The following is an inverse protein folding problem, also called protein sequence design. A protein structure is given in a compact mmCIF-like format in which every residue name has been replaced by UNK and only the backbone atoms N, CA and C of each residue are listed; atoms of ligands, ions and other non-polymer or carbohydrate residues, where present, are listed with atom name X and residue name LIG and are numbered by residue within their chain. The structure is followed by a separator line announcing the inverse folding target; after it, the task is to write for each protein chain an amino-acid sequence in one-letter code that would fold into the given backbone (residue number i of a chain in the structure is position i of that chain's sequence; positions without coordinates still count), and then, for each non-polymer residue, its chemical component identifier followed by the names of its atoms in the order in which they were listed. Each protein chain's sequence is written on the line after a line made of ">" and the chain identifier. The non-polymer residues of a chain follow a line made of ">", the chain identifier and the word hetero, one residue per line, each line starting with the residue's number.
data_IF_480138578601
#
_entry.id   IF_480138578601
#
_cell.length_a   1.000
_cell.length_b   1.000
_cell.length_c   1.000
_cell.angle_alpha   90.00
_cell.angle_beta   90.00
_cell.angle_gamma   90.00
#
_symmetry.space_group_name_H-M   'P 1'
#
loop_
_entity.id
_entity.type
_entity.pdbx_description
1 polymer ?
#
# COMPACT_ATOMS: atom_id res chain seq x y z
N UNK A 1 49.57 9.44 -90.46
CA UNK A 1 48.23 9.88 -90.52
C UNK A 1 47.01 9.44 -90.12
N UNK A 2 46.40 8.80 -89.85
CA UNK A 2 45.26 8.79 -89.34
C UNK A 2 45.01 8.18 -87.93
N UNK A 3 44.32 8.67 -87.16
CA UNK A 3 43.83 8.38 -85.74
C UNK A 3 43.08 6.90 -85.78
N UNK A 4 43.12 5.87 -85.70
CA UNK A 4 42.01 5.06 -84.75
C UNK A 4 41.67 4.89 -83.41
N UNK A 5 40.62 5.40 -82.85
CA UNK A 5 40.18 4.90 -81.99
C UNK A 5 39.40 4.10 -81.44
N UNK A 6 40.08 3.04 -80.70
CA UNK A 6 39.45 1.51 -80.21
C UNK A 6 38.35 1.81 -78.99
N UNK A 7 37.08 1.65 -79.98
CA UNK A 7 35.94 1.89 -78.84
C UNK A 7 36.19 0.26 -78.01
N UNK A 8 36.05 0.34 -76.68
CA UNK A 8 35.95 -0.50 -75.85
C UNK A 8 34.30 -0.70 -75.26
N UNK A 9 34.01 -2.58 -75.43
CA UNK A 9 33.14 -2.30 -75.81
C UNK A 9 32.14 -2.91 -74.12
N UNK A 10 30.74 -2.30 -74.29
CA UNK A 10 30.05 -2.03 -72.77
C UNK A 10 29.75 -3.28 -72.93
N UNK A 11 29.61 -4.32 -73.32
CA UNK A 11 29.65 -6.05 -73.24
C UNK A 11 30.15 -6.93 -72.33
N UNK A 12 31.30 -6.32 -71.85
CA UNK A 12 32.08 -7.01 -71.10
C UNK A 12 32.52 -6.79 -70.16
N UNK A 13 31.51 -5.49 -69.16
CA UNK A 13 31.16 -5.01 -68.38
C UNK A 13 30.21 -5.71 -67.00
N UNK A 14 29.08 -6.31 -67.90
CA UNK A 14 28.36 -7.03 -67.55
C UNK A 14 28.21 -8.67 -67.11
N UNK A 15 28.95 -9.03 -67.73
CA UNK A 15 29.53 -10.31 -67.25
C UNK A 15 30.18 -10.83 -65.93
N UNK A 16 30.66 -9.98 -65.66
CA UNK A 16 31.90 -9.70 -64.21
C UNK A 16 30.95 -9.34 -62.48
N UNK A 17 29.64 -9.25 -62.99
CA UNK A 17 29.01 -8.30 -61.88
C UNK A 17 28.05 -9.94 -60.87
N UNK A 18 27.59 -11.21 -61.53
CA UNK A 18 27.25 -12.05 -61.14
C UNK A 18 27.33 -12.91 -59.95
N UNK A 19 28.36 -12.68 -59.57
CA UNK A 19 28.79 -13.58 -58.25
C UNK A 19 29.02 -13.01 -56.93
N UNK A 20 29.17 -11.83 -56.38
CA UNK A 20 29.14 -11.19 -55.22
C UNK A 20 28.02 -10.92 -55.26
N UNK A 21 27.03 -11.33 -54.62
CA UNK A 21 26.21 -10.35 -54.06
C UNK A 21 24.83 -11.34 -53.90
N UNK A 22 25.35 -12.25 -53.12
CA UNK A 22 24.26 -13.45 -52.47
C UNK A 22 24.45 -12.36 -50.88
N UNK A 23 23.79 -10.81 -51.22
CA UNK A 23 23.58 -10.58 -49.33
C UNK A 23 22.05 -10.95 -49.28
N UNK A 24 22.61 -12.12 -48.23
CA UNK A 24 21.36 -12.42 -46.97
C UNK A 24 20.94 -10.98 -46.93
N UNK A 25 19.44 -10.97 -47.59
CA UNK A 25 18.01 -9.68 -46.89
C UNK A 25 18.21 -10.68 -45.48
N UNK A 26 18.31 -10.57 -44.27
CA UNK A 26 18.09 -10.41 -43.50
C UNK A 26 16.39 -10.66 -43.19
N UNK A 27 15.75 -11.48 -43.54
CA UNK A 27 13.85 -10.96 -43.57
C UNK A 27 13.94 -10.18 -41.96
N UNK A 28 13.73 -9.25 -41.94
CA UNK A 28 12.93 -8.95 -40.77
C UNK A 28 12.37 -10.24 -40.05
N UNK A 29 12.60 -10.59 -38.96
CA UNK A 29 12.27 -11.81 -38.04
C UNK A 29 11.12 -10.66 -37.86
N UNK A 30 9.61 -11.71 -37.96
CA UNK A 30 8.70 -11.07 -37.48
C UNK A 30 8.54 -11.48 -36.17
N UNK A 31 8.62 -10.58 -35.40
CA UNK A 31 8.66 -10.54 -33.72
C UNK A 31 7.66 -11.08 -33.91
N UNK A 32 6.84 -12.28 -33.52
CA UNK A 32 5.30 -12.32 -33.33
C UNK A 32 5.23 -11.79 -32.28
N UNK A 33 4.63 -10.68 -32.37
CA UNK A 33 3.61 -10.00 -31.35
C UNK A 33 2.99 -10.67 -30.29
N UNK A 34 3.29 -11.25 -29.56
CA UNK A 34 2.73 -12.00 -28.51
C UNK A 34 1.07 -11.43 -27.92
N UNK A 35 0.19 -11.65 -28.44
CA UNK A 35 -0.85 -10.73 -27.92
C UNK A 35 -1.19 -10.44 -26.45
N UNK A 36 -1.60 -10.03 -25.89
CA UNK A 36 -1.61 -8.91 -25.22
C UNK A 36 -1.85 -10.19 -23.62
N UNK A 37 -0.77 -9.64 -22.44
CA UNK A 37 -0.69 -10.52 -21.61
C UNK A 37 -2.00 -10.18 -20.72
N UNK A 38 -2.83 -11.16 -20.35
CA UNK A 38 -3.81 -10.72 -19.34
C UNK A 38 -3.45 -11.21 -17.73
N UNK A 39 -3.30 -10.95 -16.95
CA UNK A 39 -3.65 -11.03 -15.33
C UNK A 39 -5.06 -10.42 -14.55
N UNK A 40 -5.02 -11.24 -13.54
CA UNK A 40 -6.30 -11.37 -13.01
C UNK A 40 -5.75 -11.34 -11.65
N UNK A 41 -6.30 -10.64 -10.63
CA UNK A 41 -5.81 -9.52 -9.66
C UNK A 41 -7.76 -9.64 -8.92
N UNK A 42 -7.14 -9.52 -7.52
CA UNK A 42 -8.22 -9.04 -6.67
C UNK A 42 -7.77 -8.18 -5.63
N UNK A 43 -8.31 -7.44 -5.07
CA UNK A 43 -8.20 -6.43 -4.27
C UNK A 43 -8.65 -7.09 -2.52
N UNK A 44 -8.06 -6.49 -1.69
CA UNK A 44 -8.84 -6.94 -0.39
C UNK A 44 -10.03 -5.82 0.07
N UNK A 45 -10.80 -5.19 -0.86
CA UNK A 45 -11.71 -4.18 -0.58
C UNK A 45 -12.65 -4.45 -1.33
N UNK A 46 -13.83 -4.00 -0.49
CA UNK A 46 -15.31 -3.68 -1.06
C UNK A 46 -15.13 -3.14 -2.33
N UNK A 47 -16.00 -3.13 -3.53
CA UNK A 47 -15.72 -2.64 -4.70
C UNK A 47 -16.31 -0.80 -4.48
N UNK A 48 -16.86 -0.79 -3.29
CA UNK A 48 -17.03 0.85 -3.11
C UNK A 48 -16.06 1.69 -2.19
N UNK A 49 -15.18 1.05 -1.63
CA UNK A 49 -13.76 1.16 -1.07
C UNK A 49 -12.95 2.04 -2.02
N UNK A 50 -12.75 3.34 -1.31
CA UNK A 50 -11.14 4.07 -2.22
C UNK A 50 -10.16 3.14 -2.27
N UNK A 51 -10.30 2.36 -1.56
CA UNK A 51 -9.21 1.47 -1.63
C UNK A 51 -9.04 0.27 -2.93
N UNK A 52 -10.00 0.03 -3.31
CA UNK A 52 -10.72 -0.46 -4.65
C UNK A 52 -10.21 0.80 -5.96
N UNK A 53 -10.58 1.52 -5.95
CA UNK A 53 -10.47 2.95 -6.40
C UNK A 53 -8.89 2.39 -7.12
N UNK A 54 -8.19 2.74 -5.96
CA UNK A 54 -6.54 2.82 -5.79
C UNK A 54 -6.05 1.33 -6.50
N UNK A 55 -6.43 0.61 -6.43
CA UNK A 55 -6.04 -0.40 -7.23
C UNK A 55 -6.32 -1.09 -8.45
N UNK A 56 -7.80 0.20 -8.73
CA UNK A 56 -7.52 0.06 -10.27
C UNK A 56 -7.08 0.91 -10.56
N UNK A 57 -6.60 2.10 -10.42
CA UNK A 57 -6.23 3.29 -10.99
C UNK A 57 -4.45 2.81 -10.93
N UNK A 58 -4.10 2.07 -10.03
CA UNK A 58 -2.58 1.21 -10.55
C UNK A 58 -2.80 0.32 -11.83
N UNK A 59 -3.64 -0.51 -12.01
CA UNK A 59 -4.24 -1.17 -12.65
C UNK A 59 -3.96 -0.38 -14.42
N UNK A 60 -4.86 0.50 -13.90
CA UNK A 60 -4.80 1.43 -15.42
C UNK A 60 -3.72 1.94 -16.03
N UNK A 61 -2.99 2.37 -14.87
CA UNK A 61 -1.23 3.16 -14.97
C UNK A 61 -0.71 1.91 -16.16
N UNK A 62 -0.45 1.06 -14.87
CA UNK A 62 0.00 -0.07 -16.28
C UNK A 62 -0.44 -0.43 -17.26
N UNK A 63 -1.67 -0.19 -17.59
CA UNK A 63 -2.73 -0.93 -19.06
C UNK A 63 -2.37 0.04 -19.78
N UNK A 64 -2.28 1.41 -19.49
CA UNK A 64 -2.01 2.71 -20.00
C UNK A 64 -0.20 2.49 -20.46
N UNK A 65 0.57 2.60 -19.75
CA UNK A 65 1.80 3.05 -19.78
C UNK A 65 2.81 1.21 -20.71
N UNK A 66 1.71 0.31 -21.33
CA UNK A 66 2.45 -0.67 -21.78
C UNK A 66 1.56 -0.88 -23.15
N UNK A 67 1.01 0.02 -23.13
CA UNK A 67 0.12 0.54 -24.18
C UNK A 67 -1.15 -0.57 -24.97
N UNK A 68 -1.35 -1.36 -23.58
CA UNK A 68 -2.03 -2.56 -23.68
C UNK A 68 -1.55 -3.71 -23.71
N UNK A 69 -0.36 -3.76 -24.00
CA UNK A 69 0.91 -5.41 -23.82
C UNK A 69 0.25 -5.94 -22.61
N UNK A 70 -0.01 -5.35 -21.52
CA UNK A 70 0.05 -6.29 -20.10
C UNK A 70 -1.69 -5.42 -19.68
N UNK A 71 -2.62 -6.32 -19.54
CA UNK A 71 -3.95 -5.95 -19.23
C UNK A 71 -4.35 -6.85 -17.40
N UNK A 72 -4.22 -5.74 -16.93
CA UNK A 72 -4.56 -6.03 -15.06
C UNK A 72 -5.84 -5.63 -15.13
N UNK A 73 -7.12 -7.25 -15.05
CA UNK A 73 -7.80 -7.14 -14.47
C UNK A 73 -8.66 -7.32 -13.01
N UNK A 74 -8.68 -6.12 -12.07
CA UNK A 74 -8.71 -5.92 -10.85
C UNK A 74 -10.14 -6.65 -10.32
N UNK A 75 -10.73 -7.48 -9.58
CA UNK A 75 -11.83 -7.97 -9.05
C UNK A 75 -12.17 -7.73 -7.43
N UNK A 76 -13.07 -7.34 -7.13
CA UNK A 76 -13.41 -6.63 -5.31
C UNK A 76 -12.92 -7.60 -4.25
N UNK A 77 -12.93 -7.78 -3.40
CA UNK A 77 -12.87 -8.42 -2.20
C UNK A 77 -13.74 -9.86 -2.35
N UNK A 78 -13.49 -11.17 -1.83
CA UNK A 78 -14.14 -12.05 -1.97
C UNK A 78 -14.75 -12.37 -3.07
N UNK A 79 -14.41 -11.91 -4.30
CA UNK A 79 -14.50 -12.36 -5.47
C UNK A 79 -13.89 -13.67 -6.01
N UNK A 80 -13.13 -14.17 -5.88
CA UNK A 80 -11.72 -15.31 -5.64
C UNK A 80 -11.89 -15.57 -4.23
N UNK A 81 -11.44 -14.80 -3.45
CA UNK A 81 -11.19 -15.47 -2.20
C UNK A 81 -11.09 -14.57 -0.98
N UNK A 82 -11.64 -14.87 0.49
CA UNK A 82 -11.78 -14.34 1.05
C UNK A 82 -10.71 -13.07 1.26
N UNK A 83 -10.77 -12.10 1.86
CA UNK A 83 -9.57 -10.90 1.84
C UNK A 83 -8.02 -11.36 2.72
N UNK A 84 -8.25 -12.16 3.55
CA UNK A 84 -7.11 -12.52 4.58
C UNK A 84 -6.57 -13.43 4.06
N UNK A 85 -6.96 -14.30 2.87
CA UNK A 85 -6.59 -15.40 1.66
C UNK A 85 -5.66 -14.66 0.69
N UNK A 86 -5.48 -13.61 0.55
CA UNK A 86 -4.96 -12.66 -0.89
C UNK A 86 -3.47 -13.55 -1.29
N UNK A 87 -2.66 -13.27 0.10
CA UNK A 87 -1.11 -13.55 -0.55
C UNK A 87 -1.07 -15.35 -0.94
N UNK A 88 -1.94 -16.10 0.05
CA UNK A 88 -2.08 -17.89 -0.51
C UNK A 88 -2.68 -17.92 -1.59
N UNK A 89 -3.33 -17.01 -2.67
CA UNK A 89 -3.76 -17.23 -3.76
C UNK A 89 -3.25 -16.97 -4.93
N UNK A 90 -2.36 -15.23 -4.51
CA UNK A 90 -1.34 -14.48 -5.37
C UNK A 90 -0.01 -16.07 -5.17
N UNK A 91 0.41 -16.64 -4.52
CA UNK A 91 1.62 -17.20 -4.20
C UNK A 91 1.04 -18.59 -4.83
N UNK A 92 -0.03 -18.81 -4.94
CA UNK A 92 -0.28 -20.28 -5.35
C UNK A 92 -0.54 -20.34 -6.83
N UNK A 93 -0.60 -19.16 -7.37
CA UNK A 93 -0.57 -18.71 -8.67
C UNK A 93 -2.62 -19.01 -9.10
N UNK A 94 -3.03 -19.04 -7.91
CA UNK A 94 -4.55 -19.03 -8.45
C UNK A 94 -5.20 -17.28 -8.89
N UNK A 95 -4.67 -16.74 -8.26
CA UNK A 95 -4.29 -15.13 -9.09
C UNK A 95 -3.11 -14.71 -9.53
N UNK A 96 -2.84 -13.35 -10.11
CA UNK A 96 -1.68 -13.31 -11.06
C UNK A 96 -0.95 -12.27 -10.02
N UNK A 97 -1.83 -11.48 -9.13
CA UNK A 97 -1.63 -10.81 -7.99
C UNK A 97 -2.46 -9.99 -7.55
N UNK A 98 -2.38 -9.13 -6.66
CA UNK A 98 -3.44 -8.34 -5.60
C UNK A 98 -2.97 -7.16 -5.15
N UNK A 99 -4.03 -6.72 -4.92
CA UNK A 99 -3.87 -5.10 -3.70
C UNK A 99 -4.07 -5.01 -2.39
N UNK A 100 -3.29 -5.08 -1.70
CA UNK A 100 -3.74 -5.38 -0.10
C UNK A 100 -2.88 -4.59 0.47
N UNK A 101 -2.70 -5.28 1.84
CA UNK A 101 -1.97 -4.67 2.86
C UNK A 101 -1.09 -6.04 3.80
N UNK A 102 0.02 -5.64 4.08
CA UNK A 102 0.65 -7.03 4.79
C UNK A 102 0.54 -6.80 5.81
N UNK A 103 0.04 -6.10 6.72
CA UNK A 103 -0.71 -6.17 8.27
C UNK A 103 -1.73 -7.09 8.16
N UNK A 104 -2.20 -7.74 7.07
CA UNK A 104 -3.66 -8.57 6.98
C UNK A 104 -2.43 -10.04 7.06
N UNK A 105 -1.48 -10.11 6.72
CA UNK A 105 -1.05 -11.19 6.96
C UNK A 105 -0.25 -11.73 8.19
N UNK A 106 -0.43 -11.06 9.23
CA UNK A 106 0.52 -10.60 10.52
C UNK A 106 0.02 -12.18 11.49
N UNK A 107 -0.60 -12.89 11.09
CA UNK A 107 -1.14 -14.50 11.71
C UNK A 107 -0.19 -15.03 10.79
N UNK A 108 0.33 -15.28 9.86
CA UNK A 108 1.32 -15.97 9.11
C UNK A 108 3.03 -15.46 9.41
N UNK A 109 3.49 -14.35 9.01
CA UNK A 109 4.73 -13.88 10.01
C UNK A 109 4.49 -12.49 10.72
N UNK A 110 4.66 -12.17 12.09
CA UNK A 110 4.29 -11.22 12.38
C UNK A 110 5.12 -9.79 12.22
N UNK A 111 5.88 -10.22 11.75
CA UNK A 111 6.95 -8.93 10.84
C UNK A 111 6.87 -8.28 9.86
N UNK A 112 5.48 -8.93 9.40
CA UNK A 112 4.72 -8.04 8.18
C UNK A 112 4.10 -6.83 8.44
N UNK A 113 3.89 -7.04 9.70
CA UNK A 113 2.93 -5.88 10.65
C UNK A 113 4.03 -4.57 10.41
N UNK A 114 4.93 -4.78 10.41
CA UNK A 114 6.18 -3.44 10.69
C UNK A 114 5.85 -2.84 9.79
N UNK A 115 4.78 -2.97 8.42
CA UNK A 115 5.03 -2.34 7.29
C UNK A 115 3.80 -1.26 7.48
N UNK A 116 3.25 -1.26 8.33
CA UNK A 116 1.77 -0.30 8.42
C UNK A 116 1.43 -0.55 10.11
N UNK A 117 1.68 -1.29 10.97
CA UNK A 117 0.93 -1.64 12.39
C UNK A 117 2.54 -0.99 13.50
N UNK A 118 1.63 -0.23 14.10
CA UNK A 118 2.60 0.53 15.55
C UNK A 118 2.97 2.88 15.21
N UNK A 119 3.85 2.78 15.80
CA UNK A 119 4.20 4.43 16.05
C UNK A 119 4.77 4.55 15.06
N UNK A 120 5.79 3.57 14.24
CA UNK A 120 6.38 3.55 13.35
C UNK A 120 7.57 4.56 13.80
N UNK A 121 7.93 4.33 14.91
CA UNK A 121 8.97 5.42 15.62
C UNK A 121 9.11 6.64 14.83
N UNK A 122 8.34 6.99 14.96
CA UNK A 122 7.79 8.76 14.87
C UNK A 122 7.86 9.17 12.94
N UNK A 123 8.01 7.85 12.29
CA UNK A 123 8.23 8.17 10.49
C UNK A 123 6.83 8.42 10.57
N UNK A 124 6.34 9.13 9.53
CA UNK A 124 5.40 9.29 8.37
C UNK A 124 5.20 8.18 7.45
N UNK A 125 4.28 7.83 6.82
CA UNK A 125 3.76 6.93 5.82
C UNK A 125 5.34 7.26 4.40
N UNK A 126 5.36 8.04 4.33
CA UNK A 126 6.48 8.64 2.86
C UNK A 126 7.83 8.09 3.84
N UNK A 127 8.05 8.38 5.14
CA UNK A 127 9.23 7.84 5.17
C UNK A 127 9.86 6.42 5.81
N UNK A 128 8.65 6.00 5.83
CA UNK A 128 8.45 4.54 5.83
C UNK A 128 8.63 3.98 4.59
N UNK A 129 7.66 4.62 3.85
CA UNK A 129 8.57 4.14 1.76
C UNK A 129 9.67 4.15 1.95
N UNK A 130 10.63 5.27 2.24
CA UNK A 130 11.14 5.70 2.22
C UNK A 130 12.71 5.21 2.00
N UNK A 131 12.27 4.80 3.92
CA UNK A 131 12.75 3.44 4.41
C UNK A 131 13.14 2.07 4.21
N UNK A 132 11.79 1.56 2.96
CA UNK A 132 11.55 0.38 2.20
C UNK A 132 12.35 0.40 1.35
N UNK A 133 12.62 1.38 0.60
CA UNK A 133 13.48 1.78 -0.87
C UNK A 133 14.43 1.97 -0.52
N UNK A 134 15.47 2.82 0.33
CA UNK A 134 16.79 3.33 0.74
C UNK A 134 17.88 2.73 2.13
N UNK A 135 16.50 2.60 2.76
CA UNK A 135 16.89 1.93 3.83
C UNK A 135 17.10 -0.03 4.47
N UNK A 136 16.80 -0.63 3.35
CA UNK A 136 17.41 -1.94 3.67
C UNK A 136 15.94 -2.62 3.81
N UNK A 137 14.53 -2.05 3.42
CA UNK A 137 13.51 -2.21 3.61
C UNK A 137 12.92 -3.16 2.61
N UNK A 138 13.36 -3.26 1.35
CA UNK A 138 13.36 -3.94 0.17
C UNK A 138 13.78 -5.94 0.63
N UNK A 139 14.81 -5.82 0.67
CA UNK A 139 15.54 -6.70 0.89
C UNK A 139 15.31 -7.61 2.19
N UNK A 140 14.16 -6.67 3.53
CA UNK A 140 14.43 -7.42 4.70
C UNK A 140 13.26 -7.83 4.20
N UNK A 141 11.41 -7.47 3.16
CA UNK A 141 10.66 -7.87 3.25
C UNK A 141 10.65 -9.23 2.18
N UNK A 142 11.90 -9.03 1.22
CA UNK A 142 11.73 -10.28 0.60
C UNK A 142 12.19 -11.57 1.29
N UNK A 143 13.07 -11.21 2.46
CA UNK A 143 13.76 -12.35 3.41
C UNK A 143 12.21 -12.85 3.96
N UNK A 144 11.29 -11.88 4.15
CA UNK A 144 10.12 -12.09 5.14
C UNK A 144 9.34 -13.55 4.02
N UNK A 145 9.31 -13.31 2.85
CA UNK A 145 8.66 -13.76 1.69
C UNK A 145 8.84 -15.59 1.89
N UNK A 146 10.53 -15.43 1.94
CA UNK A 146 11.59 -16.75 1.47
C UNK A 146 11.57 -17.49 2.60
N UNK A 147 10.78 -16.71 3.88
CA UNK A 147 11.15 -17.62 4.94
C UNK A 147 9.41 -18.17 5.47
N UNK A 148 8.99 -17.66 4.85
CA UNK A 148 7.28 -18.36 4.82
C UNK A 148 7.01 -18.73 3.37
N UNK A 149 8.39 -19.14 2.84
CA UNK A 149 7.58 -19.92 1.32
C UNK A 149 6.56 -19.45 0.50
N UNK A 150 6.19 -18.41 0.56
CA UNK A 150 5.86 -17.57 -0.45
C UNK A 150 6.07 -17.08 -1.66
N UNK A 151 5.80 -17.55 -3.03
CA UNK A 151 6.14 -17.49 -4.17
C UNK A 151 5.68 -15.97 -4.92
N UNK A 152 6.07 -14.50 -4.13
CA UNK A 152 5.62 -13.35 -4.31
C UNK A 152 6.37 -12.73 -4.77
N UNK A 153 6.35 -11.62 -5.41
CA UNK A 153 6.88 -10.21 -5.53
C UNK A 153 5.80 -9.15 -4.83
N UNK A 154 6.59 -8.33 -4.01
CA UNK A 154 5.57 -7.39 -3.35
C UNK A 154 5.94 -5.76 -3.27
N UNK A 155 5.44 -5.13 -3.40
CA UNK A 155 5.95 -3.32 -3.75
C UNK A 155 4.93 -2.38 -2.79
N UNK A 156 5.02 -2.06 -1.32
CA UNK A 156 4.52 -1.51 -0.49
C UNK A 156 4.37 -0.03 -1.62
N UNK A 157 3.02 0.21 -1.40
CA UNK A 157 2.38 1.41 -2.36
C UNK A 157 1.68 2.30 -1.46
N UNK A 158 2.02 3.53 -2.03
CA UNK A 158 1.06 4.72 -1.55
C UNK A 158 1.49 5.11 0.11
N UNK A 159 1.89 6.36 0.50
CA UNK A 159 1.81 6.73 1.81
C UNK A 159 0.06 6.72 2.32
N UNK A 160 -0.69 5.93 3.37
CA UNK A 160 -1.90 5.97 4.24
C UNK A 160 -1.36 7.24 5.19
N UNK A 161 -2.01 8.45 5.41
CA UNK A 161 -1.99 9.42 6.50
C UNK A 161 -2.15 8.19 7.82
N UNK A 162 -1.99 9.05 9.03
CA UNK A 162 -2.12 8.04 10.84
C UNK A 162 -3.80 7.79 10.40
N UNK A 163 -4.34 6.83 10.94
CA UNK A 163 -5.46 6.73 11.38
C UNK A 163 -6.26 6.84 12.41
N UNK A 164 -7.23 7.25 12.45
CA UNK A 164 -8.21 7.43 13.56
C UNK A 164 -7.78 6.23 14.64
N UNK A 165 -7.94 6.49 15.94
CA UNK A 165 -7.94 5.82 16.89
C UNK A 165 -9.51 4.33 16.53
N UNK A 166 -10.61 5.14 15.90
CA UNK A 166 -11.34 4.38 15.82
C UNK A 166 -13.02 4.94 15.84
N UNK A 167 -14.11 3.60 15.85
CA UNK A 167 -15.28 4.62 15.87
C UNK A 167 -15.96 4.33 16.95
N UNK A 168 -16.68 4.76 18.13
CA UNK A 168 -17.17 4.07 19.44
C UNK A 168 -18.21 4.73 19.78
N UNK A 169 -19.07 4.18 20.64
CA UNK A 169 -20.27 4.02 21.08
C UNK A 169 -20.69 5.78 22.46
N UNK A 170 -19.06 5.82 22.61
CA UNK A 170 -18.65 6.62 23.34
C UNK A 170 -17.49 7.48 23.27
N UNK A 171 -17.09 8.59 23.77
CA UNK A 171 -15.69 9.06 23.66
C UNK A 171 -14.65 8.23 24.61
N UNK A 172 -13.74 8.01 23.87
CA UNK A 172 -12.32 7.42 24.73
C UNK A 172 -12.23 8.99 25.66
N UNK A 173 -11.57 9.09 27.17
CA UNK A 173 -11.20 9.56 27.55
C UNK A 173 -10.33 9.70 28.86
N UNK A 174 -10.31 8.10 28.48
CA UNK A 174 -8.95 7.35 29.46
C UNK A 174 -8.47 5.93 28.82
N UNK A 175 -7.58 5.30 29.06
CA UNK A 175 -7.19 4.24 29.11
C UNK A 175 -8.10 3.39 29.31
N UNK A 176 -8.86 3.19 30.63
CA UNK A 176 -9.52 2.58 31.32
C UNK A 176 -10.81 2.07 29.97
N UNK A 177 -10.89 3.09 29.28
CA UNK A 177 -12.64 3.03 28.82
C UNK A 177 -12.18 1.96 27.42
N UNK A 178 -11.19 1.85 27.37
CA UNK A 178 -11.03 0.36 26.34
C UNK A 178 -11.10 -0.70 27.26
N UNK A 179 -11.30 -0.95 28.79
CA UNK A 179 -11.00 -2.40 28.87
C UNK A 179 -12.51 -3.11 29.02
N UNK A 180 -12.23 -4.29 28.37
CA UNK A 180 -13.30 -5.18 28.28
C UNK A 180 -14.42 -4.87 26.87
N UNK A 181 -13.95 -3.71 26.06
CA UNK A 181 -14.55 -3.25 25.08
C UNK A 181 -13.97 -4.73 23.63
N UNK A 182 -15.00 -5.03 23.16
CA UNK A 182 -14.74 -5.77 21.34
C UNK A 182 -14.61 -5.39 20.42
N UNK A 183 -13.13 -5.16 20.67
CA UNK A 183 -12.49 -3.83 19.55
C UNK A 183 -12.23 -4.94 18.18
N UNK A 184 -12.39 -4.71 17.02
CA UNK A 184 -11.54 -4.65 15.90
C UNK A 184 -10.60 -4.31 15.49
N UNK A 185 -9.81 -4.72 15.27
CA UNK A 185 -8.45 -3.94 14.53
C UNK A 185 -7.04 -5.18 13.90
N UNK A 186 -6.40 -4.87 13.04
CA UNK A 186 -5.55 -5.68 12.60
C UNK A 186 -3.96 -5.55 13.17
N UNK A 187 -3.13 -6.56 12.27
CA UNK A 187 -1.76 -6.24 12.53
C UNK A 187 -1.39 -6.74 14.07
N UNK A 188 -0.46 -5.96 14.49
CA UNK A 188 0.41 -5.73 15.97
C UNK A 188 -0.64 -4.80 16.19
N UNK A 189 -1.34 -4.23 15.87
CA UNK A 189 -2.55 -3.58 17.19
C UNK A 189 -3.28 -4.45 17.74
N UNK A 190 -3.33 -5.81 17.08
CA UNK A 190 -4.24 -7.24 18.13
C UNK A 190 -3.70 -6.90 18.94
N UNK A 191 -1.89 -7.12 19.50
CA UNK A 191 -1.27 -7.05 20.55
C UNK A 191 -1.26 -6.13 21.32
N UNK A 192 -1.19 -4.73 21.03
CA UNK A 192 -1.75 -3.48 21.61
C UNK A 192 -2.81 -3.34 22.36
N UNK A 193 -4.09 -3.15 21.33
CA UNK A 193 -5.45 -3.32 22.80
C UNK A 193 -5.87 -4.60 22.84
N UNK A 194 -4.85 -5.38 23.27
CA UNK A 194 -5.50 -6.87 23.68
C UNK A 194 -4.48 -6.19 25.47
N UNK A 195 -3.40 -5.57 25.10
CA UNK A 195 -2.23 -5.01 26.34
C UNK A 195 -3.20 -3.68 26.89
N UNK A 196 -3.79 -3.59 26.24
CA UNK A 196 -4.84 -1.79 26.54
C UNK A 196 -6.23 -2.52 27.59
N UNK A 197 -6.55 -4.15 27.39
CA UNK A 197 -7.17 -4.45 27.68
C UNK A 197 -8.84 -4.70 27.32
N UNK A 198 -8.65 -4.42 25.80
CA UNK A 198 -9.83 -5.06 24.96
C UNK A 198 -9.87 -6.31 24.27
N UNK A 199 -10.93 -7.22 24.48
CA UNK A 199 -11.40 -8.28 23.70
C UNK A 199 -11.09 -7.88 22.00
N UNK A 200 -10.09 -8.68 21.68
CA UNK A 200 -9.58 -8.10 19.99
C UNK A 200 -10.09 -9.01 19.09
N UNK A 201 -10.79 -8.64 18.06
CA UNK A 201 -11.01 -9.51 17.13
C UNK A 201 -10.50 -8.97 15.43
N UNK A 202 -9.66 -9.69 14.55
CA UNK A 202 -9.54 -9.47 13.59
C UNK A 202 -10.88 -9.61 12.27
N UNK A 203 -11.28 -8.68 11.64
CA UNK A 203 -12.32 -8.61 10.87
C UNK A 203 -11.79 -8.16 9.38
N UNK A 204 -11.78 -8.35 8.15
CA UNK A 204 -11.81 -7.67 6.94
C UNK A 204 -12.76 -6.62 7.30
N UNK A 205 -11.92 -5.41 6.69
CA UNK A 205 -13.03 -3.99 6.15
C UNK A 205 -14.15 -4.13 5.59
N UNK A 206 -14.90 -5.05 4.60
CA UNK A 206 -16.18 -5.12 4.66
C UNK A 206 -16.95 -5.63 5.34
N UNK A 207 -16.59 -6.35 6.49
CA UNK A 207 -17.02 -6.95 7.57
C UNK A 207 -17.46 -6.44 8.87
N UNK A 208 -16.64 -4.90 9.02
CA UNK A 208 -16.95 -4.13 10.37
C UNK A 208 -18.00 -3.37 10.87
N UNK A 209 -18.80 -2.96 9.83
CA UNK A 209 -19.83 -2.28 9.96
C UNK A 209 -21.08 -3.28 10.02
N UNK A 210 -21.48 -4.17 9.45
CA UNK A 210 -22.07 -5.34 9.87
C UNK A 210 -21.65 -6.02 11.23
N UNK A 211 -20.55 -6.62 11.80
CA UNK A 211 -20.17 -6.73 13.33
C UNK A 211 -21.00 -5.48 14.09
N UNK A 212 -20.64 -4.62 14.12
CA UNK A 212 -21.10 -3.50 14.59
C UNK A 212 -22.28 -3.38 15.15
N UNK A 213 -22.98 -3.24 13.72
CA UNK A 213 -24.37 -3.16 13.87
C UNK A 213 -25.34 -4.69 14.56
N UNK A 214 -24.62 -5.51 14.70
CA UNK A 214 -25.17 -7.02 15.19
C UNK A 214 -24.44 -6.79 16.52
N UNK A 215 -23.70 -6.05 17.14
CA UNK A 215 -23.09 -5.96 18.53
C UNK A 215 -22.07 -7.25 19.08
N UNK A 216 -21.94 -7.57 17.33
CA UNK A 216 -20.72 -9.01 17.74
C UNK A 216 -19.25 -8.47 18.11
N UNK A 217 -19.14 -6.38 17.80
CA UNK A 217 -18.38 -5.86 18.32
C UNK A 217 -18.98 -4.88 18.82
N UNK A 218 -18.08 -4.03 19.94
CA UNK A 218 -18.46 -2.63 19.91
C UNK A 218 -17.36 -1.58 19.31
N UNK A 219 -16.40 -1.31 18.97
CA UNK A 219 -15.75 -0.19 18.25
C UNK A 219 -15.32 -0.77 17.49
N UNK A 220 -14.90 -0.39 16.63
CA UNK A 220 -13.32 -0.81 15.65
C UNK A 220 -12.99 0.69 14.93
N UNK A 221 -11.32 0.60 14.99
CA UNK A 221 -10.58 1.43 13.82
C UNK A 221 -11.19 0.57 11.86
N UNK A 222 -11.02 1.35 11.21
CA UNK A 222 -10.72 0.69 9.86
C UNK A 222 -10.09 1.91 9.15
N UNK A 223 -10.11 2.88 8.42
CA UNK A 223 -8.98 3.63 7.87
C UNK A 223 -9.03 5.26 7.60
N UNK A 224 -9.95 5.60 7.83
CA UNK A 224 -9.86 7.25 7.16
C UNK A 224 -11.24 7.84 6.79
N UNK A 225 -11.82 8.79 6.74
CA UNK A 225 -13.36 9.69 6.61
C UNK A 225 -13.75 9.29 5.17
N UNK A 226 -13.14 8.83 4.25
CA UNK A 226 -13.48 8.64 2.51
C UNK A 226 -14.08 7.14 2.80
N UNK A 227 -13.36 6.14 3.29
CA UNK A 227 -13.31 4.78 3.62
C UNK A 227 -14.48 4.46 4.34
N UNK A 228 -13.85 4.81 5.74
CA UNK A 228 -15.49 4.68 6.55
C UNK A 228 -16.74 5.44 6.52
N UNK A 229 -17.09 6.40 5.90
CA UNK A 229 -17.89 6.94 5.16
C UNK A 229 -18.62 5.95 4.18
N UNK A 230 -18.21 5.79 3.43
CA UNK A 230 -18.73 5.20 2.09
C UNK A 230 -19.08 3.49 3.02
N UNK A 231 -18.80 2.87 3.64
CA UNK A 231 -18.09 1.64 4.23
C UNK A 231 -19.74 1.47 4.94
N UNK A 232 -20.37 2.68 5.87
CA UNK A 232 -21.35 3.58 6.35
C UNK A 232 -21.05 3.26 8.42
N UNK A 233 -19.98 3.33 8.36
CA UNK A 233 -19.33 3.48 10.18
C UNK A 233 -20.43 4.85 10.22
N UNK A 234 -20.74 5.78 9.65
CA UNK A 234 -21.74 6.25 10.54
C UNK A 234 -23.18 6.33 10.96
N UNK A 235 -23.53 5.06 10.25
CA UNK A 235 -24.93 4.47 10.15
C UNK A 235 -24.74 3.65 12.01
N UNK A 236 -23.52 2.80 12.13
CA UNK A 236 -24.08 2.66 13.09
C UNK A 236 -22.94 3.39 14.35
N UNK A 237 -22.32 4.43 13.87
CA UNK A 237 -21.70 4.80 15.41
C UNK A 237 -21.38 6.31 14.97
N UNK A 238 -21.72 7.60 15.69
CA UNK A 238 -21.81 8.68 15.64
C UNK A 238 -20.31 9.33 16.96
N UNK A 239 -19.52 8.75 17.02
CA UNK A 239 -18.39 8.86 17.99
C UNK A 239 -17.01 8.31 17.15
N UNK A 240 -16.26 9.26 16.92
CA UNK A 240 -15.00 9.21 15.50
C UNK A 240 -14.16 10.05 16.73
N UNK A 241 -13.17 8.89 17.16
CA UNK A 241 -11.99 9.19 17.63
C UNK A 241 -10.65 9.49 16.87
N UNK A 242 -10.21 10.39 16.69
CA UNK A 242 -8.97 10.92 15.79
C UNK A 242 -7.58 10.69 16.65
N UNK A 243 -6.68 10.50 16.03
CA UNK A 243 -4.93 10.29 16.34
C UNK A 243 -4.86 9.01 16.86
N UNK A 244 -3.60 8.04 16.51
CA UNK A 244 -3.65 6.95 17.35
C UNK A 244 -2.05 6.28 16.77
N UNK A 245 -1.47 5.98 17.62
CA UNK A 245 -0.43 5.32 17.07
C UNK A 245 -0.24 3.68 17.13
N UNK A 246 -1.46 3.66 16.95
CA UNK A 246 -1.81 1.99 16.57
C UNK A 246 -1.13 1.68 14.91
N UNK A 247 -1.30 3.10 13.79
CA UNK A 247 -1.36 2.69 12.77
C UNK A 247 -1.00 4.09 12.57
N UNK A 248 0.28 4.63 12.86
CA UNK A 248 0.79 5.99 12.02
C UNK A 248 1.23 6.58 11.16
N UNK A 249 1.65 5.09 10.48
CA UNK A 249 2.29 5.17 9.13
C UNK A 249 2.09 3.72 8.29
N UNK A 250 1.12 3.76 7.39
CA UNK A 250 0.90 2.69 6.67
C UNK A 250 0.49 3.01 5.37
N UNK A 251 1.22 1.52 4.20
CA UNK A 251 1.59 1.52 2.91
C UNK A 251 0.42 0.32 2.48
N UNK A 252 -0.15 0.35 1.28
CA UNK A 252 -0.92 -0.47 0.58
C UNK A 252 0.25 -1.22 0.13
N UNK A 253 -0.05 -2.79 -0.48
CA UNK A 253 0.46 -3.49 -0.96
C UNK A 253 0.23 -3.57 -2.51
N UNK A 254 0.79 -3.63 -2.85
CA UNK A 254 1.09 -4.55 -5.03
C UNK A 254 1.68 -5.87 -4.71
N UNK A 255 1.21 -6.83 -4.74
CA UNK A 255 1.78 -8.29 -5.28
C UNK A 255 1.61 -8.79 -6.70
N UNK A 256 2.41 -9.97 -6.95
CA UNK A 256 2.40 -10.30 -7.95
C UNK A 256 3.09 -11.68 -7.64
N UNK A 257 2.17 -12.89 -8.43
CA UNK A 257 2.61 -14.26 -8.40
C UNK A 257 4.40 -13.61 -9.23
N UNK A 258 5.61 -14.66 -8.27
CA UNK A 258 6.55 -14.30 -8.61
C UNK A 258 6.74 -14.65 -10.11
N UNK A 259 6.38 -16.42 -9.90
CA UNK A 259 7.12 -17.15 -11.36
C UNK A 259 6.44 -16.08 -12.65
N UNK A 260 4.97 -15.19 -12.75
CA UNK A 260 4.63 -15.07 -13.46
C UNK A 260 5.26 -13.67 -13.77
N UNK A 261 5.61 -12.91 -12.52
CA UNK A 261 6.38 -11.94 -12.56
C UNK A 261 7.69 -12.09 -13.39
N UNK A 262 8.71 -12.81 -13.04
CA UNK A 262 9.99 -13.41 -13.44
C UNK A 262 9.84 -13.29 -14.81
N UNK A 263 8.79 -14.17 -15.03
CA UNK A 263 8.47 -13.86 -16.62
C UNK A 263 8.67 -13.26 -17.63
N UNK A 264 7.92 -11.79 -17.20
CA UNK A 264 7.96 -10.60 -18.16
C UNK A 264 9.13 -9.80 -18.35
N UNK A 265 8.56 -9.37 -19.78
CA UNK A 265 10.25 -8.28 -20.19
C UNK A 265 10.83 -7.54 -19.32
N UNK A 266 11.39 -6.99 -19.69
CA UNK A 266 12.64 -6.39 -18.77
C UNK A 266 12.09 -4.90 -18.83
N UNK A 267 11.57 -4.54 -19.70
CA UNK A 267 10.53 -3.42 -19.62
C UNK A 267 9.26 -3.51 -19.60
N UNK A 268 8.63 -4.63 -19.12
CA UNK A 268 7.28 -4.55 -18.19
C UNK A 268 7.61 -4.47 -17.00
N UNK A 269 8.42 -4.96 -16.59
CA UNK A 269 8.50 -5.23 -14.75
C UNK A 269 9.41 -3.63 -14.24
N UNK A 270 9.80 -2.90 -15.37
CA UNK A 270 10.64 -1.31 -14.92
C UNK A 270 9.28 -0.57 -15.09
N UNK A 271 8.02 -0.78 -16.33
CA UNK A 271 6.90 0.25 -16.23
C UNK A 271 5.97 -0.09 -14.65
N UNK A 272 6.10 -1.23 -14.48
CA UNK A 272 5.14 -1.87 -13.22
C UNK A 272 6.12 -1.35 -11.91
N UNK A 273 7.64 -1.46 -11.96
CA UNK A 273 8.49 -0.72 -10.89
C UNK A 273 7.79 1.19 -10.43
N UNK A 274 8.08 1.78 -12.14
CA UNK A 274 7.47 2.76 -11.83
C UNK A 274 6.07 3.00 -11.83
N UNK A 275 4.93 2.49 -12.35
CA UNK A 275 3.88 2.70 -12.48
C UNK A 275 3.67 2.73 -10.54
N UNK A 276 4.08 1.99 -9.77
CA UNK A 276 3.87 2.06 -8.36
C UNK A 276 4.33 3.48 -7.87
N UNK A 277 5.14 3.65 -8.19
CA UNK A 277 5.48 4.86 -7.56
C UNK A 277 5.02 6.51 -8.17
N UNK A 278 4.42 6.27 -9.23
CA UNK A 278 3.04 6.94 -9.65
C UNK A 278 2.17 6.72 -9.24
N UNK A 279 1.25 5.78 -9.02
CA UNK A 279 0.23 5.63 -8.52
C UNK A 279 0.13 5.60 -6.64
N UNK A 280 1.53 5.81 -6.16
CA UNK A 280 1.38 6.17 -4.90
C UNK A 280 1.45 7.56 -4.98
N UNK A 281 2.03 8.39 -5.74
CA UNK A 281 2.03 9.81 -5.37
C UNK A 281 0.80 10.39 -5.51
N UNK A 282 -0.32 9.37 -7.17
CA UNK A 282 -1.36 10.10 -7.03
C UNK A 282 -2.47 9.64 -5.98
N UNK A 283 -2.35 8.81 -4.93
CA UNK A 283 -3.00 8.05 -4.69
C UNK A 283 -2.27 8.91 -3.14
N UNK A 284 -1.57 9.87 -2.67
CA UNK A 284 -1.32 10.63 -1.73
C UNK A 284 -2.27 12.36 -2.58
N UNK A 285 -1.96 12.62 -3.64
CA UNK A 285 -2.97 13.89 -3.79
C UNK A 285 -4.66 13.40 -3.40
N UNK A 286 -5.11 12.26 -4.45
CA UNK A 286 -6.28 11.99 -4.01
C UNK A 286 -6.82 11.94 -3.16
N UNK A 287 -5.86 11.21 -1.91
CA UNK A 287 -6.20 10.77 -0.37
C UNK A 287 -6.33 12.14 0.28
N UNK A 288 -5.74 13.57 0.15
CA UNK A 288 -5.76 14.73 0.74
C UNK A 288 -7.15 15.12 0.25
N UNK A 289 -7.67 15.33 -1.13
CA UNK A 289 -8.73 15.91 -1.51
C UNK A 289 -9.80 14.83 -1.05
N UNK A 290 -9.92 13.56 -1.10
CA UNK A 290 -11.71 13.16 -0.68
C UNK A 290 -11.68 13.03 0.96
N UNK A 291 -10.40 12.68 2.05
CA UNK A 291 -10.63 12.80 3.07
C UNK A 291 -10.90 13.89 3.57
N UNK A 292 -10.56 14.84 3.37
CA UNK A 292 -10.87 16.80 3.47
C UNK A 292 -12.30 17.05 3.28
N UNK A 293 -12.53 16.48 1.85
CA UNK A 293 -13.82 16.82 1.96
C UNK A 293 -14.85 15.90 2.74
N UNK A 294 -14.69 14.34 2.98
CA UNK A 294 -15.24 13.35 3.66
C UNK A 294 -15.62 13.68 5.31
N UNK A 295 -14.08 14.00 5.35
CA UNK A 295 -14.34 14.34 6.92
C UNK A 295 -14.92 15.82 7.76
N UNK A 296 -15.43 16.52 6.42
CA UNK A 296 -16.65 18.02 6.96
C UNK A 296 -17.71 17.55 6.77
N UNK A 297 -17.93 16.25 5.49
CA UNK A 297 -19.01 16.19 5.21
C UNK A 297 -19.48 14.95 6.46
N UNK A 298 -18.94 14.19 6.90
CA UNK A 298 -19.11 13.16 8.42
C UNK A 298 -19.98 13.78 9.47
N UNK A 299 -18.85 15.45 9.62
CA UNK A 299 -19.53 16.48 10.76
C UNK A 299 -20.86 16.99 10.22
N UNK A 300 -20.86 17.66 9.18
CA UNK A 300 -22.38 18.44 8.72
C UNK A 300 -23.30 17.81 8.14
N UNK A 301 -23.39 16.29 7.69
CA UNK A 301 -24.49 15.58 6.60
C UNK A 301 -24.59 14.80 7.62
N UNK A 302 -23.20 13.59 8.18
CA UNK A 302 -23.58 12.79 8.92
C UNK A 302 -23.85 12.81 10.58
N UNK A 303 -23.50 13.78 10.77
CA UNK A 303 -23.86 14.27 12.57
C UNK A 303 -22.93 13.46 13.16
N UNK A 304 -21.79 13.26 12.60
CA UNK A 304 -20.56 12.56 13.39
C UNK A 304 -19.72 13.54 14.16
N UNK A 305 -19.91 13.15 15.43
CA UNK A 305 -19.14 14.18 16.53
C UNK A 305 -17.86 13.37 16.62
N UNK A 306 -16.72 14.54 16.42
CA UNK A 306 -15.44 14.15 15.94
C UNK A 306 -14.55 14.32 17.33
N UNK A 307 -13.49 13.40 18.01
CA UNK A 307 -12.85 13.78 19.01
C UNK A 307 -11.52 13.40 18.99
N UNK A 308 -10.66 14.51 19.66
CA UNK A 308 -9.16 14.26 19.78
C UNK A 308 -8.62 12.91 20.78
N UNK A 309 -7.97 12.16 20.62
CA UNK A 309 -7.68 10.96 21.08
C UNK A 309 -6.87 11.58 22.78
N UNK A 310 -7.18 11.18 23.80
CA UNK A 310 -6.31 12.36 25.19
C UNK A 310 -4.95 11.48 24.86
N UNK A 311 -3.89 12.66 25.25
CA UNK A 311 -2.78 11.91 25.40
C UNK A 311 -1.99 10.80 26.61
N UNK A 312 -3.02 10.56 27.36
CA UNK A 312 -3.07 9.51 28.06
C UNK A 312 -3.01 8.12 27.60
N UNK A 313 -3.99 8.22 26.58
CA UNK A 313 -3.99 7.03 25.55
C UNK A 313 -3.42 7.06 24.66
N UNK A 314 -2.88 7.62 23.99
CA UNK A 314 -1.42 8.14 23.23
C UNK A 314 -0.40 7.27 23.96
N UNK A 315 0.03 7.87 24.80
CA UNK A 315 1.27 7.12 25.87
C UNK A 315 1.07 6.25 26.15
N UNK A 316 -0.21 5.44 26.24
CA UNK A 316 -0.05 4.07 26.77
C UNK A 316 -0.21 3.25 25.53
N UNK A 317 -0.68 3.81 24.28
CA UNK A 317 -0.11 2.92 23.43
C UNK A 317 1.55 2.91 22.86
N UNK A 318 2.09 4.06 23.24
CA UNK A 318 3.85 3.71 23.39
C UNK A 318 4.19 3.00 23.94
N UNK A 319 3.82 2.57 25.45
CA UNK A 319 4.48 1.81 26.46
C UNK A 319 3.53 0.40 26.32
N UNK A 320 2.51 -0.30 25.59
CA UNK A 320 2.25 -1.22 25.55
C UNK A 320 2.76 -1.48 24.39
N UNK A 321 3.09 -0.87 23.31
CA UNK A 321 3.90 -1.35 21.38
C UNK A 321 5.29 -1.12 22.45
N UNK A 322 6.14 -0.84 22.73
CA UNK A 322 6.81 -1.21 23.23
C UNK A 322 7.66 -2.82 24.16
N UNK A 323 6.13 -2.84 24.96
CA UNK A 323 6.24 -4.23 24.81
C UNK A 323 6.17 -5.10 24.86
N UNK A 324 5.12 -4.89 23.46
CA UNK A 324 4.74 -5.73 22.37
C UNK A 324 5.83 -6.55 21.75
N UNK A 325 6.71 -5.13 21.31
CA UNK A 325 7.74 -5.03 20.67
C UNK A 325 9.04 -6.01 21.14
N UNK A 326 9.16 -5.75 22.53
CA UNK A 326 10.73 -6.62 23.05
C UNK A 326 10.04 -7.90 23.34
N UNK A 327 8.48 -8.29 23.38
CA UNK A 327 8.34 -9.71 23.23
C UNK A 327 8.40 -10.40 21.81
N UNK A 328 7.83 -9.84 20.94
CA UNK A 328 8.36 -10.40 19.34
C UNK A 328 9.74 -10.18 18.98
N UNK A 329 10.25 -9.51 19.40
CA UNK A 329 11.95 -9.39 18.73
C UNK A 329 12.63 -10.32 19.57
N UNK A 330 12.29 -11.11 21.12
CA UNK A 330 12.73 -12.38 21.04
C UNK A 330 12.33 -13.49 20.79
N UNK A 331 11.10 -13.52 19.95
CA UNK A 331 10.16 -14.76 19.38
C UNK A 331 10.85 -15.12 17.89
N UNK A 332 11.23 -13.50 17.41
CA UNK A 332 11.35 -13.68 15.81
C UNK A 332 12.38 -12.62 15.34
N UNK A 333 13.92 -13.70 14.97
CA UNK A 333 14.66 -12.99 14.50
C UNK A 333 14.25 -11.71 13.53
N UNK A 334 13.92 -12.24 12.71
CA UNK A 334 13.55 -11.11 11.36
C UNK A 334 12.78 -9.84 12.00
N UNK A 335 12.24 -10.43 12.90
CA UNK A 335 10.84 -9.17 13.39
C UNK A 335 12.10 -8.08 14.32
N UNK A 336 13.00 -8.50 14.47
CA UNK A 336 14.42 -8.03 15.68
C UNK A 336 15.16 -6.96 14.72
N UNK A 337 15.35 -8.04 13.73
CA UNK A 337 16.22 -7.40 12.39
C UNK A 337 15.70 -6.07 11.46
N UNK A 338 14.39 -6.38 11.42
CA UNK A 338 13.68 -5.08 10.92
C UNK A 338 13.30 -4.15 11.78
N UNK A 339 12.92 -4.02 13.27
CA UNK A 339 13.04 -2.69 14.35
C UNK A 339 14.07 -2.69 14.36
N UNK A 340 14.78 -3.24 14.53
CA UNK A 340 16.91 -2.62 14.52
C UNK A 340 17.18 -1.69 13.29
N UNK A 341 16.60 -2.13 12.01
CA UNK A 341 16.76 -1.22 10.66
C UNK A 341 15.80 -0.16 10.64
N UNK A 342 14.83 0.35 10.84
CA UNK A 342 13.69 0.93 11.02
C UNK A 342 14.05 2.12 12.18
N UNK A 343 14.38 1.53 13.41
CA UNK A 343 15.05 2.09 14.44
C UNK A 343 16.23 3.23 13.96
N UNK A 344 17.46 2.39 12.57
CA UNK A 344 18.25 3.26 12.23
C UNK A 344 18.22 4.45 11.66
N UNK A 345 17.32 4.11 10.89
CA UNK A 345 16.30 5.02 9.76
C UNK A 345 15.85 6.22 10.38
N UNK A 346 14.81 5.47 11.36
CA UNK A 346 13.75 6.67 12.02
C UNK A 346 14.80 7.52 12.41
N UNK A 347 15.68 7.33 13.54
CA UNK A 347 16.69 8.14 14.19
C UNK A 347 16.96 9.22 13.16
N UNK A 348 17.67 9.52 12.00
CA UNK A 348 18.20 10.09 11.24
C UNK A 348 17.18 10.74 10.76
N UNK A 349 16.72 10.19 10.02
CA UNK A 349 14.98 11.25 9.06
C UNK A 349 13.81 11.97 9.70
N UNK A 350 13.34 11.39 10.98
CA UNK A 350 12.83 12.47 11.84
C UNK A 350 13.75 13.56 12.75
N UNK A 351 14.85 13.04 12.90
CA UNK A 351 15.67 14.18 13.56
C UNK A 351 16.24 15.52 12.39
N UNK A 352 16.08 15.10 11.05
CA UNK A 352 16.58 15.85 10.13
C UNK A 352 14.68 16.90 9.62
N UNK A 353 13.73 15.76 9.74
CA UNK A 353 11.83 16.62 9.42
C UNK A 353 12.07 17.97 10.45
N UNK A 354 12.33 17.05 12.05
CA UNK A 354 12.47 17.81 13.23
C UNK A 354 13.12 19.33 13.14
N UNK A 355 14.33 19.16 12.36
CA UNK A 355 15.09 20.55 12.94
C UNK A 355 14.79 21.39 11.43
N UNK A 356 13.85 20.80 10.23
CA UNK A 356 13.82 21.34 8.93
C UNK A 356 12.63 21.78 8.72
N UNK A 357 11.12 21.27 9.29
CA UNK A 357 10.32 21.52 9.19
C UNK A 357 9.38 22.44 9.62
N UNK A 358 8.93 23.54 9.09
CA UNK A 358 8.26 24.76 10.30
C UNK A 358 6.68 24.28 10.83
N UNK A 359 6.16 24.70 12.09
CA UNK A 359 5.21 24.65 12.67
C UNK A 359 3.52 24.63 11.57
N UNK A 360 3.25 23.72 10.79
CA UNK A 360 1.71 23.86 10.25
C UNK A 360 1.07 24.42 10.96
N UNK A 361 1.08 24.41 12.63
CA UNK A 361 0.41 24.86 13.60
C UNK A 361 0.18 26.06 13.43
N UNK A 362 1.08 26.82 13.76
CA UNK A 362 1.27 27.85 13.73
C UNK A 362 0.68 28.59 12.29
N UNK A 363 1.01 28.61 11.37
CA UNK A 363 0.85 28.95 9.85
C UNK A 363 -0.90 28.88 9.83
N UNK A 364 -1.31 27.69 10.01
CA UNK A 364 -3.16 27.42 10.14
C UNK A 364 -3.89 28.41 11.31
N UNK A 365 -3.45 27.79 12.09
CA UNK A 365 -3.77 29.45 12.97
C UNK A 365 -3.73 30.60 12.66
N UNK A 366 -2.76 30.96 12.28
CA UNK A 366 -2.51 32.82 11.34
C UNK A 366 -3.36 32.64 10.26
N UNK A 367 -4.09 32.24 9.67
CA UNK A 367 -4.91 32.18 8.23
C UNK A 367 -6.58 31.79 8.51
N UNK A 368 -6.57 31.05 9.61
CA UNK A 368 -7.70 30.51 10.00
C UNK A 368 -8.27 30.50 11.13
N UNK A 369 -7.60 30.88 12.01
CA UNK A 369 -7.51 31.60 13.52
C UNK A 369 -7.61 30.40 14.57
N UNK A 370 -7.26 30.34 15.41
CA UNK A 370 -7.20 28.78 16.64
C UNK A 370 -8.92 28.41 16.44
N UNK A 371 -10.11 28.71 16.30
CA UNK A 371 -11.35 28.62 16.72
C UNK A 371 -11.59 27.82 15.63
N UNK A 372 -10.45 27.47 14.37
CA UNK A 372 -10.89 26.79 12.97
C UNK A 372 -10.57 25.45 13.31
N UNK A 373 -9.52 25.47 14.20
CA UNK A 373 -9.19 23.96 14.65
C UNK A 373 -9.31 23.23 15.22
N UNK A 374 -11.31 23.32 16.07
CA UNK A 374 -12.35 22.92 16.63
C UNK A 374 -13.03 22.27 15.79
N UNK A 375 -13.59 20.84 15.90
CA UNK A 375 -14.39 19.92 14.86
C UNK A 375 -15.39 21.40 14.54
N UNK A 376 -16.38 20.81 13.17
CA UNK A 376 -16.85 21.27 12.50
C UNK A 376 -18.21 21.19 13.18
#
# INVERSE_FOLDING_TARGET
>A
MSKRTVSASRRKFLGGAAVAGVAMVAAPTVVKAQGPMSMRWQSTWPSKDIFHEYALDYAKKVNDMTGGDLRIEVLPAGAVVPAFQLLDAVSKGVLDGGHGVLVYHYGKQTALALWGSGPGYAMDANMLLAWHKYGGGKELLEKIFKSIGANVVSFPYGPMPTQPLGWYKKPITKPEDLKGLKFRTVGISIDVFSGMGCAVNALPGGEIVAAMDRGLIDAAEFNNATSDRVLGFPDVSKVYMLQSYHQNAEQLEISFNKTKFDALPANMKAIIENAVEAASQDMAWKAIDRYSKDYVELQTKDRVRVYKTPDSVLRRQLEIYDQVVKKKATENPLFKEIVESQLAFAKRATRWEQDTVVSRKMVFDHYFGPSAAKPI
#
